data_IF_250325360730
#
_entry.id   IF_250325360730
#
_cell.length_a   1.000
_cell.length_b   1.000
_cell.length_c   1.000
_cell.angle_alpha   90.00
_cell.angle_beta   90.00
_cell.angle_gamma   90.00
#
_symmetry.space_group_name_H-M   'P 1'
#
loop_
_entity.id
_entity.type
_entity.pdbx_description
1 polymer ?
#
# COMPACT_ATOMS: atom_id res chain seq x y z
N UNK A 1 -3.94 5.95 19.17
CA UNK A 1 -4.73 5.23 17.99
C UNK A 1 -4.79 6.33 16.57
N UNK A 2 -3.91 7.87 16.53
CA UNK A 2 -4.68 8.08 15.52
C UNK A 2 -3.57 8.89 14.54
N UNK A 3 -3.00 7.43 13.98
CA UNK A 3 -1.59 7.31 13.24
C UNK A 3 -1.61 6.03 12.60
N UNK A 4 -3.11 5.49 11.47
CA UNK A 4 -3.00 4.98 10.44
C UNK A 4 -2.80 5.67 9.41
N UNK A 5 -1.79 5.82 9.29
CA UNK A 5 -0.94 6.66 7.73
C UNK A 5 -1.32 6.27 7.02
N UNK A 6 -1.84 7.34 6.18
CA UNK A 6 -2.40 6.73 4.80
C UNK A 6 -2.00 6.08 3.65
N UNK A 7 -0.54 5.87 4.01
CA UNK A 7 0.30 4.35 3.30
C UNK A 7 -0.63 2.96 4.02
N UNK A 8 -0.31 3.14 5.31
CA UNK A 8 -1.09 1.91 5.43
C UNK A 8 -2.83 1.33 4.95
N UNK A 9 -3.48 2.76 5.08
CA UNK A 9 -4.46 2.67 4.33
C UNK A 9 -4.72 2.30 2.85
N UNK A 10 -3.66 2.99 2.44
CA UNK A 10 -4.05 2.65 0.83
C UNK A 10 -3.37 1.32 0.68
N UNK A 11 -2.28 0.79 1.32
CA UNK A 11 -1.85 -0.54 1.64
C UNK A 11 -2.90 -1.83 1.93
N UNK A 12 -3.58 -1.08 2.85
CA UNK A 12 -4.92 -2.08 3.07
C UNK A 12 -5.67 -2.23 2.16
N UNK A 13 -6.24 -1.14 1.27
CA UNK A 13 -7.29 -0.86 0.24
C UNK A 13 -6.48 -1.51 -1.06
N UNK A 14 -5.36 -1.52 -1.51
CA UNK A 14 -5.44 -2.30 -2.36
C UNK A 14 -5.02 -3.65 -2.25
N UNK A 15 -4.82 -4.10 -1.19
CA UNK A 15 -5.07 -5.25 -0.70
C UNK A 15 -6.10 -5.88 -0.69
N UNK A 16 -6.80 -5.57 -0.34
CA UNK A 16 -8.68 -6.13 -0.20
C UNK A 16 -8.93 -5.65 -1.78
N UNK A 17 -8.63 -4.59 -2.37
CA UNK A 17 -9.03 -4.78 -3.83
C UNK A 17 -7.90 -5.79 -4.86
N UNK A 18 -7.16 -6.52 -4.66
CA UNK A 18 -6.82 -7.28 -4.77
C UNK A 18 -7.16 -8.45 -4.53
N UNK A 19 -7.72 -9.20 -3.26
CA UNK A 19 -8.30 -10.31 -2.87
C UNK A 19 -9.77 -10.23 -3.74
N UNK A 20 -10.76 -8.96 -3.97
CA UNK A 20 -11.94 -9.03 -4.22
C UNK A 20 -11.72 -9.26 -5.71
N UNK A 21 -10.81 -8.44 -6.33
CA UNK A 21 -10.52 -8.75 -7.51
C UNK A 21 -10.63 -10.85 -8.37
N UNK A 22 -9.76 -11.26 -7.38
CA UNK A 22 -9.23 -12.60 -7.26
C UNK A 22 -10.44 -13.48 -6.69
N UNK A 23 -10.79 -12.93 -5.85
CA UNK A 23 -12.67 -13.83 -5.97
C UNK A 23 -13.52 -13.28 -7.28
N UNK A 24 -13.79 -12.37 -7.39
CA UNK A 24 -14.38 -12.04 -9.25
C UNK A 24 -13.93 -13.02 -10.18
N UNK A 25 -12.81 -13.55 -10.28
CA UNK A 25 -12.01 -13.96 -11.62
C UNK A 25 -11.85 -15.62 -10.58
N UNK A 26 -12.94 -15.96 -9.70
CA UNK A 26 -13.04 -17.57 -9.34
C UNK A 26 -11.69 -18.18 -9.29
N UNK A 27 -10.54 -17.48 -8.32
CA UNK A 27 -9.50 -18.09 -7.82
C UNK A 27 -9.49 -18.62 -6.72
N UNK A 28 -8.84 -19.88 -6.17
CA UNK A 28 -9.05 -20.17 -4.92
C UNK A 28 -8.56 -19.38 -3.72
N UNK A 29 -8.51 -20.33 -2.52
CA UNK A 29 -7.99 -19.34 -1.76
C UNK A 29 -6.88 -18.87 -1.34
N UNK A 30 -6.15 -19.58 -1.92
CA UNK A 30 -4.51 -19.67 -2.08
C UNK A 30 -4.19 -18.39 -2.69
N UNK A 31 -4.95 -18.36 -4.21
CA UNK A 31 -4.64 -17.32 -5.02
C UNK A 31 -4.88 -15.92 -4.39
N UNK A 32 -6.40 -16.14 -3.85
CA UNK A 32 -6.57 -14.91 -3.08
C UNK A 32 -5.90 -14.36 -2.06
N UNK A 33 -5.67 -14.93 -1.38
CA UNK A 33 -4.28 -14.54 -0.24
C UNK A 33 -3.12 -14.08 -0.90
N UNK A 34 -2.66 -14.61 -1.71
CA UNK A 34 -1.57 -14.48 -2.51
C UNK A 34 -1.71 -12.63 -3.25
N UNK A 35 -2.80 -12.65 -3.61
CA UNK A 35 -2.89 -11.47 -4.63
C UNK A 35 -3.39 -10.67 -3.57
N UNK A 36 -3.57 -10.31 -2.04
CA UNK A 36 -3.90 -10.13 -1.27
C UNK A 36 -2.18 -9.31 -0.53
N UNK A 37 -1.62 -10.46 -0.47
CA UNK A 37 -0.14 -10.60 0.34
C UNK A 37 1.02 -9.31 -0.31
N UNK A 38 0.58 -9.87 -1.85
CA UNK A 38 1.41 -8.96 -2.81
C UNK A 38 1.43 -7.38 -3.19
N UNK A 39 0.11 -6.93 -3.34
CA UNK A 39 -0.52 -5.66 -3.26
C UNK A 39 -0.34 -5.53 -1.86
N UNK A 40 0.14 -5.81 -0.46
CA UNK A 40 0.16 -5.15 0.60
C UNK A 40 1.58 -5.33 0.97
N UNK A 41 2.97 -6.07 0.32
CA UNK A 41 4.33 -5.86 0.38
C UNK A 41 5.15 -5.06 -0.47
N UNK A 42 4.26 -4.20 -1.51
CA UNK A 42 4.74 -3.10 -2.61
C UNK A 42 4.33 -2.08 -1.68
N UNK A 43 3.60 -1.57 -0.72
CA UNK A 43 3.06 -0.86 0.32
C UNK A 43 4.05 -0.75 1.53
N UNK A 44 4.87 -1.66 1.59
CA UNK A 44 5.59 -1.54 2.67
C UNK A 44 6.71 0.17 2.92
N UNK A 45 6.74 0.63 3.91
CA UNK A 45 7.69 1.70 4.03
C UNK A 45 7.60 2.87 3.62
N UNK A 46 6.84 3.31 3.00
CA UNK A 46 6.08 4.45 1.86
C UNK A 46 5.89 5.87 2.61
N UNK A 47 6.34 6.71 2.79
CA UNK A 47 6.26 8.03 3.17
C UNK A 47 5.16 8.39 3.10
N UNK A 48 4.36 9.27 4.03
CA UNK A 48 3.28 9.80 3.94
C UNK A 48 3.40 11.34 4.13
N UNK A 49 3.47 12.09 3.22
CA UNK A 49 3.78 13.61 2.67
C UNK A 49 3.06 14.38 2.15
N UNK A 50 2.05 14.69 2.50
CA UNK A 50 0.76 15.36 1.75
C UNK A 50 1.26 16.46 1.93
N UNK A 51 1.02 17.29 0.36
CA UNK A 51 1.47 18.70 0.87
C UNK A 51 0.56 19.66 1.18
N UNK A 52 0.97 20.70 2.24
CA UNK A 52 -0.02 21.29 3.01
C UNK A 52 -0.98 20.99 4.23
N UNK A 53 -0.75 19.74 4.08
CA UNK A 53 -1.38 18.79 4.77
C UNK A 53 -2.82 18.43 4.16
N UNK A 54 -2.83 18.24 2.94
CA UNK A 54 -4.04 18.16 1.83
C UNK A 54 -3.99 16.96 1.54
N UNK A 55 -5.10 16.30 1.48
CA UNK A 55 -4.88 14.35 0.87
C UNK A 55 -4.61 14.60 -0.94
N UNK A 56 -4.13 15.44 -1.66
CA UNK A 56 -4.54 15.63 -2.94
C UNK A 56 -3.34 15.17 -3.56
N UNK A 57 -1.76 16.28 -3.19
CA UNK A 57 -0.82 15.87 -3.87
C UNK A 57 0.02 15.44 -3.03
N UNK A 58 0.77 13.98 -3.22
CA UNK A 58 0.52 13.21 -4.11
C UNK A 58 -0.46 11.91 -4.30
N UNK A 59 -1.47 12.26 -3.16
CA UNK A 59 -2.43 11.06 -2.63
C UNK A 59 -3.49 10.50 -3.89
N UNK A 60 -3.49 11.43 -4.65
CA UNK A 60 -4.55 11.32 -6.09
C UNK A 60 -3.63 10.56 -6.79
N UNK A 61 -1.77 10.89 -6.84
CA UNK A 61 -1.71 9.92 -7.54
C UNK A 61 -1.57 8.42 -7.27
N UNK A 62 -0.86 8.16 -5.89
CA UNK A 62 -0.52 7.04 -4.98
C UNK A 62 -1.86 6.55 -5.06
N UNK A 63 -3.10 7.05 -4.91
CA UNK A 63 -4.07 5.93 -5.24
C UNK A 63 -4.37 5.42 -6.72
N UNK A 64 -4.49 6.22 -7.50
CA UNK A 64 -4.25 5.83 -9.08
C UNK A 64 -3.18 4.43 -8.91
N UNK A 65 -1.77 4.90 -8.68
CA UNK A 65 -1.02 3.77 -8.79
C UNK A 65 -1.42 2.40 -7.92
N UNK A 66 -1.96 2.85 -6.86
CA UNK A 66 -2.45 1.79 -6.30
C UNK A 66 -3.63 0.99 -6.93
N UNK A 67 -4.48 1.65 -7.24
CA UNK A 67 -5.43 0.65 -7.83
C UNK A 67 -4.64 -0.40 -9.17
N UNK A 68 -3.70 0.33 -9.99
CA UNK A 68 -3.22 -0.85 -10.82
C UNK A 68 -2.51 -1.72 -10.10
N UNK A 69 -1.78 -1.45 -9.20
CA UNK A 69 -0.55 -2.79 -8.17
C UNK A 69 -1.91 -3.71 -7.54
N UNK A 70 -3.14 -3.26 -7.78
CA UNK A 70 -4.08 -4.26 -7.26
C UNK A 70 -4.34 -5.39 -8.62
N UNK A 71 -4.57 -4.63 -9.81
CA UNK A 71 -4.94 -5.62 -11.01
C UNK A 71 -3.26 -6.04 -11.13
N UNK A 72 -1.83 -5.85 -11.36
CA UNK A 72 -0.95 -6.54 -11.53
C UNK A 72 -0.72 -8.09 -10.08
N UNK A 73 -1.22 -7.45 -8.77
CA UNK A 73 -1.06 -8.14 -7.59
C UNK A 73 -1.89 -9.76 -8.49
N UNK A 74 -3.01 -9.56 -8.96
CA UNK A 74 -4.32 -10.27 -9.48
C UNK A 74 -3.14 -11.20 -10.79
N UNK A 75 -2.78 -10.51 -11.72
CA UNK A 75 -1.67 -11.13 -12.96
C UNK A 75 -1.04 -12.10 -12.22
N UNK A 76 -0.08 -11.57 -10.98
CA UNK A 76 1.01 -12.63 -10.21
C UNK A 76 0.69 -13.52 -9.88
N UNK A 77 -0.71 -13.44 -8.88
CA UNK A 77 -1.23 -14.36 -8.44
C UNK A 77 -1.77 -15.58 -8.94
N UNK A 78 -2.19 -15.39 -10.30
CA UNK A 78 -2.51 -16.71 -11.56
C UNK A 78 -1.60 -17.31 -11.91
N UNK A 79 -0.09 -16.74 -11.79
CA UNK A 79 0.84 -17.29 -12.31
C UNK A 79 1.77 -18.21 -11.11
N UNK A 80 2.06 -17.33 -10.27
CA UNK A 80 2.95 -17.56 -9.77
C UNK A 80 2.93 -18.13 -7.81
N UNK A 81 1.40 -18.69 -7.65
CA UNK A 81 1.41 -18.97 -6.41
C UNK A 81 1.77 -20.15 -5.74
N UNK A 82 2.54 -21.05 -6.76
CA UNK A 82 2.73 -21.97 -6.12
C UNK A 82 4.56 -22.06 -5.55
N UNK A 83 4.81 -20.41 -5.93
CA UNK A 83 6.28 -20.03 -5.21
C UNK A 83 6.49 -19.74 -4.45
N UNK A 84 5.23 -19.33 -3.60
CA UNK A 84 4.74 -18.26 -2.73
C UNK A 84 5.70 -18.94 -1.40
N UNK A 85 6.71 -18.15 -0.94
CA UNK A 85 7.67 -17.53 0.00
C UNK A 85 7.25 -16.71 1.52
N UNK A 86 6.23 -16.03 1.47
CA UNK A 86 6.16 -14.86 2.58
C UNK A 86 4.22 -15.19 2.79
N UNK A 87 4.13 -15.15 3.94
CA UNK A 87 2.85 -15.51 4.33
C UNK A 87 1.99 -13.89 4.55
N UNK A 88 0.61 -13.86 3.79
CA UNK A 88 0.06 -12.44 4.39
C UNK A 88 -0.18 -11.86 5.90
N UNK A 89 0.15 -12.74 7.06
CA UNK A 89 0.10 -12.52 8.47
C UNK A 89 1.97 -12.22 8.75
N UNK A 90 2.83 -12.62 7.67
CA UNK A 90 4.04 -12.07 7.67
C UNK A 90 4.32 -10.74 7.38
N UNK A 91 3.53 -10.33 6.07
CA UNK A 91 3.34 -8.87 5.61
C UNK A 91 2.78 -8.02 6.54
N UNK A 92 1.43 -8.36 7.52
CA UNK A 92 0.84 -7.73 7.85
C UNK A 92 1.48 -6.78 9.20
N UNK A 93 2.43 -8.15 9.67
CA UNK A 93 3.25 -7.65 10.88
C UNK A 93 4.11 -6.97 10.48
N UNK A 94 4.76 -6.92 9.47
CA UNK A 94 5.97 -6.25 8.79
C UNK A 94 5.47 -4.75 8.57
N UNK A 95 4.27 -4.30 7.66
CA UNK A 95 3.95 -3.09 7.81
C UNK A 95 3.46 -2.79 9.06
N UNK A 96 3.17 -3.21 10.11
CA UNK A 96 3.03 -2.61 11.10
C UNK A 96 4.69 -1.84 12.13
N UNK A 97 5.28 -3.10 12.11
CA UNK A 97 6.78 -2.40 12.50
C UNK A 97 7.60 -1.74 11.23
N UNK A 98 7.30 -1.36 10.47
CA UNK A 98 8.02 -0.47 9.86
C UNK A 98 7.34 0.46 9.66
N UNK A 99 6.05 0.70 9.86
CA UNK A 99 5.28 2.10 10.65
C UNK A 99 5.52 2.42 11.45
N UNK A 100 5.78 1.91 12.62
CA UNK A 100 6.30 1.89 13.77
C UNK A 100 8.11 2.75 13.61
N UNK A 101 8.53 2.34 12.83
CA UNK A 101 10.59 2.55 12.94
C UNK A 101 10.40 3.79 11.89
N UNK A 102 9.41 4.38 11.18
CA UNK A 102 9.42 5.55 10.51
C UNK A 102 9.53 6.99 11.36
N UNK A 103 10.09 7.52 11.10
CA UNK A 103 10.74 9.56 11.98
C UNK A 103 8.92 9.33 11.68
N UNK A 104 8.74 10.69 12.52
CA UNK A 104 7.72 11.36 12.47
C UNK A 104 7.85 12.45 11.28
N UNK A 105 8.47 12.82 11.15
CA UNK A 105 8.63 13.83 9.29
C UNK A 105 7.83 13.50 8.58
N UNK A 106 7.92 11.04 8.41
CA UNK A 106 7.14 10.74 7.30
C UNK A 106 5.90 10.29 7.64
N UNK A 107 5.18 10.60 8.73
CA UNK A 107 3.76 10.12 9.05
C UNK A 107 2.89 11.44 9.09
N UNK A 108 2.26 11.38 7.42
CA UNK A 108 1.21 13.00 7.71
C UNK A 108 1.60 13.96 8.42
N UNK A 109 3.07 14.22 8.77
CA UNK A 109 3.07 15.61 9.25
C UNK A 109 3.52 16.54 8.17
N UNK A 110 3.70 16.54 7.14
CA UNK A 110 3.86 17.45 5.68
C UNK A 110 4.96 17.89 6.20
N UNK A 111 6.09 17.55 7.51
CA UNK A 111 7.15 18.46 7.19
C UNK A 111 8.29 17.88 6.64
N UNK A 112 8.13 16.56 5.89
CA UNK A 112 9.64 16.16 5.22
C UNK A 112 9.14 15.41 3.99
N UNK A 113 9.35 14.73 3.14
CA UNK A 113 9.52 14.05 2.09
C UNK A 113 9.35 15.35 1.03
N UNK A 114 7.89 15.02 0.08
CA UNK A 114 8.10 16.40 -1.26
C UNK A 114 7.09 16.87 -0.33
N UNK A 115 6.61 17.01 0.24
CA UNK A 115 5.54 18.25 1.23
C UNK A 115 6.94 19.30 1.60
N UNK A 116 8.33 19.22 1.91
CA UNK A 116 9.15 19.90 2.51
C UNK A 116 9.71 20.50 0.90
N UNK A 117 9.34 20.28 -0.22
CA UNK A 117 10.54 20.68 -0.87
C UNK A 117 9.08 21.11 -2.25
N UNK A 118 8.03 21.21 -1.95
CA UNK A 118 6.93 21.35 -2.68
C UNK A 118 6.69 22.68 -2.70
N UNK A 119 7.06 23.66 -3.17
CA UNK A 119 6.49 25.57 -3.11
C UNK A 119 5.14 25.70 -3.42
N UNK A 120 4.60 25.08 -4.55
CA UNK A 120 3.72 25.25 -4.78
C UNK A 120 3.47 26.45 -6.10
N UNK A 121 4.43 26.72 -6.32
CA UNK A 121 4.58 27.81 -7.82
C UNK A 121 4.48 26.66 -8.70
N UNK A 122 3.74 26.84 -9.57
CA UNK A 122 3.80 26.95 -10.82
C UNK A 122 4.62 27.13 -11.78
#
# INVERSE_FOLDING_TARGET
QRQMCIRDRIGSACSMAAAALAELHGMELDQIEYAAEVAMEHHLGLTCDPVRGLVQIPCIERNAVAAMRAINALSLANFLTYTRKISFDVVVNTMYETGRDLFSKYRETGEGGLAKYYTGKK
#
